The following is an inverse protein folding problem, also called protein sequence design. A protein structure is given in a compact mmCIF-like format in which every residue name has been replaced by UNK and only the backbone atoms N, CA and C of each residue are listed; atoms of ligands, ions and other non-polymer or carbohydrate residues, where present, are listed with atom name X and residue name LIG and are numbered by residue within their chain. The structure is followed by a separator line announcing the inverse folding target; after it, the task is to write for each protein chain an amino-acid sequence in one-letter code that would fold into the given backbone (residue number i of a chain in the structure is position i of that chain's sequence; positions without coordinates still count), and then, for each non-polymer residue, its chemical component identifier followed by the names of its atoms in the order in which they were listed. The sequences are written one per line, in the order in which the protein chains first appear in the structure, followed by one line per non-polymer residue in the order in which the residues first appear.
data_IF_561532604499
#
_entry.id   IF_561532604499
#
_cell.length_a   1.000
_cell.length_b   1.000
_cell.length_c   1.000
_cell.angle_alpha   90.00
_cell.angle_beta   90.00
_cell.angle_gamma   90.00
#
_symmetry.space_group_name_H-M   'P 1'
#
loop_
_entity.id
_entity.type
_entity.pdbx_description
1 polymer ?
#
# COMPACT_ATOMS: atom_id res chain seq x y z
N UNK A 1 -9.40 -13.98 -8.83
CA UNK A 1 -9.95 -13.51 -7.65
C UNK A 1 -8.75 -12.64 -7.26
N UNK A 2 -8.72 -11.27 -6.68
CA UNK A 2 -7.62 -10.65 -6.17
C UNK A 2 -7.52 -10.57 -4.71
N UNK A 3 -6.08 -10.48 -4.25
CA UNK A 3 -5.41 -10.61 -3.40
C UNK A 3 -4.95 -9.22 -3.08
N UNK A 4 -5.25 -8.38 -1.97
CA UNK A 4 -4.84 -6.98 -2.10
C UNK A 4 -3.74 -6.71 -1.10
N UNK A 5 -2.70 -5.93 -0.65
CA UNK A 5 -2.12 -5.45 -0.22
C UNK A 5 -2.13 -3.84 0.13
N UNK A 6 -2.29 -3.39 1.39
CA UNK A 6 -2.54 -2.06 2.23
C UNK A 6 -1.18 -1.68 2.98
N UNK A 7 -0.65 -0.95 2.59
CA UNK A 7 0.96 -0.17 3.65
C UNK A 7 0.10 0.35 5.16
N UNK A 8 0.11 -0.21 6.20
CA UNK A 8 0.07 0.13 7.64
C UNK A 8 0.98 1.24 7.96
N UNK A 9 0.45 2.04 8.98
CA UNK A 9 1.13 2.81 9.35
C UNK A 9 1.05 4.62 8.85
N UNK A 10 1.69 5.29 8.55
CA UNK A 10 1.99 6.07 7.86
C UNK A 10 0.96 7.08 7.08
N UNK A 11 0.91 6.19 6.12
CA UNK A 11 0.07 5.84 4.93
C UNK A 11 -1.83 5.57 5.01
N UNK A 12 -1.52 4.64 5.52
CA UNK A 12 -3.02 3.98 5.91
C UNK A 12 -4.34 4.33 6.55
N UNK A 13 -4.46 5.42 6.84
CA UNK A 13 -5.25 6.36 7.09
C UNK A 13 -6.10 7.43 5.59
N UNK A 14 -4.92 7.85 4.82
CA UNK A 14 -4.89 8.30 3.76
C UNK A 14 -4.93 7.06 2.59
N UNK A 15 -4.58 6.00 2.49
CA UNK A 15 -5.02 4.90 1.70
C UNK A 15 -6.27 4.48 1.76
N UNK A 16 -6.82 4.04 3.33
CA UNK A 16 -8.04 3.66 3.87
C UNK A 16 -9.08 4.72 2.92
N UNK A 17 -9.13 6.14 2.76
CA UNK A 17 -10.09 7.07 2.23
C UNK A 17 -9.99 6.94 1.03
N UNK A 18 -8.98 6.83 -0.08
CA UNK A 18 -8.32 6.68 -1.46
C UNK A 18 -9.58 5.67 -1.95
N UNK A 19 -9.96 4.26 -0.86
CA UNK A 19 -10.66 3.20 -1.13
C UNK A 19 -11.84 3.51 -1.15
N UNK A 20 -11.91 4.66 -0.21
CA UNK A 20 -13.35 4.81 0.20
C UNK A 20 -14.23 5.95 -0.66
N UNK A 21 -13.50 6.49 -1.02
CA UNK A 21 -13.97 7.62 -2.68
C UNK A 21 -13.76 7.02 -3.48
N UNK A 22 -13.29 5.49 -3.73
CA UNK A 22 -13.68 4.84 -5.24
C UNK A 22 -14.59 4.00 -4.68
N UNK A 23 -15.40 3.92 -3.82
CA UNK A 23 -16.17 3.03 -3.74
C UNK A 23 -15.99 1.88 -3.03
N UNK A 24 -14.76 1.41 -2.62
CA UNK A 24 -13.97 -0.37 -2.54
C UNK A 24 -14.00 0.25 -0.99
N UNK A 25 -14.81 0.65 -0.29
CA UNK A 25 -14.29 1.40 1.34
C UNK A 25 -13.72 -0.52 2.12
N UNK A 26 -13.19 -0.27 2.69
CA UNK A 26 -12.22 -1.30 3.61
C UNK A 26 -12.89 -1.16 5.00
N UNK A 27 -13.55 -2.60 5.30
CA UNK A 27 -13.86 -2.71 7.00
C UNK A 27 -13.43 -3.61 7.17
N UNK A 28 -13.04 -3.15 8.48
CA UNK A 28 -12.10 -3.93 9.92
C UNK A 28 -12.68 -3.60 11.05
N UNK A 29 -12.31 -4.78 11.96
CA UNK A 29 -13.13 -5.11 13.08
C UNK A 29 -12.43 -3.77 13.95
N UNK A 30 -11.05 -4.10 13.97
CA UNK A 30 -10.13 -2.72 14.57
C UNK A 30 -8.94 -2.12 13.93
N UNK A 31 -8.42 -0.76 14.46
CA UNK A 31 -7.20 -0.47 13.92
C UNK A 31 -5.83 -1.64 13.81
N UNK A 32 -6.17 -2.24 14.78
CA UNK A 32 -4.92 -3.10 15.33
C UNK A 32 -4.66 -4.23 14.17
N UNK A 33 -6.41 -4.17 13.37
CA UNK A 33 -6.45 -5.66 12.18
C UNK A 33 -5.38 -5.66 11.43
N UNK A 34 -4.92 -6.94 10.93
CA UNK A 34 -3.91 -6.76 10.04
C UNK A 34 -4.51 -7.46 8.20
N UNK A 35 -6.19 -7.22 8.85
CA UNK A 35 -6.75 -8.19 7.53
C UNK A 35 -8.18 -7.01 7.48
N UNK A 36 -8.47 -7.19 6.58
CA UNK A 36 -10.41 -6.21 6.28
C UNK A 36 -11.01 -7.02 4.72
N UNK A 37 -11.54 -6.34 4.92
CA UNK A 37 -12.97 -6.79 3.49
C UNK A 37 -13.48 -5.99 3.30
N UNK A 38 -13.96 -6.13 1.15
CA UNK A 38 -14.34 -5.35 0.85
C UNK A 38 -15.38 -5.46 -0.15
N UNK A 39 -16.76 -5.10 0.06
CA UNK A 39 -17.64 -5.45 -0.85
C UNK A 39 -17.27 -5.50 -2.27
N UNK A 40 -16.24 -6.31 -2.96
CA UNK A 40 -16.50 -5.94 -4.11
C UNK A 40 -15.86 -8.05 -4.65
N UNK A 41 -16.30 -8.65 -5.46
CA UNK A 41 -16.64 -9.74 -6.00
C UNK A 41 -15.19 -10.16 -6.64
N UNK A 42 -14.32 -9.30 -7.06
CA UNK A 42 -13.15 -9.58 -7.67
C UNK A 42 -12.37 -9.35 -6.70
N UNK A 43 -12.17 -9.36 -5.34
CA UNK A 43 -11.40 -8.60 -4.31
C UNK A 43 -11.52 -10.07 -3.28
N UNK A 44 -10.70 -11.22 -3.12
CA UNK A 44 -10.99 -12.05 -2.44
C UNK A 44 -10.36 -11.85 -0.86
N UNK A 45 -9.66 -10.87 -0.33
CA UNK A 45 -8.46 -10.70 0.77
C UNK A 45 -7.84 -9.29 0.49
N UNK A 46 -8.14 -8.76 2.15
CA UNK A 46 -7.30 -7.38 1.84
C UNK A 46 -6.22 -7.51 3.49
N UNK A 47 -5.03 -7.29 3.09
CA UNK A 47 -4.00 -7.33 4.03
C UNK A 47 -3.56 -6.21 4.17
N UNK A 48 -3.11 -6.28 5.57
CA UNK A 48 -2.62 -4.33 5.87
C UNK A 48 -1.05 -4.93 6.54
N UNK A 49 -0.01 -4.40 5.69
CA UNK A 49 1.16 -4.93 6.23
C UNK A 49 2.30 -3.90 6.08
N UNK A 50 4.00 -3.82 6.39
CA UNK A 50 4.40 -3.16 6.31
C UNK A 50 5.00 -2.22 5.13
N UNK A 51 5.20 -1.16 4.79
CA UNK A 51 5.41 -1.30 3.57
C UNK A 51 6.97 -1.27 2.94
N UNK A 52 7.48 -1.75 3.74
CA UNK A 52 9.22 -2.49 3.24
C UNK A 52 9.12 -3.89 2.92
N UNK A 53 7.74 -4.65 3.24
CA UNK A 53 7.21 -5.89 3.19
C UNK A 53 6.70 -6.08 1.66
N UNK A 54 5.78 -5.25 1.34
CA UNK A 54 4.90 -5.53 0.02
C UNK A 54 5.33 -5.25 -1.16
N UNK A 55 6.60 -4.75 -1.46
CA UNK A 55 7.12 -5.46 -3.22
C UNK A 55 7.43 -6.99 -2.90
N UNK A 56 8.79 -7.57 -2.28
CA UNK A 56 8.58 -8.37 -2.13
C UNK A 56 7.39 -9.97 -1.97
N UNK A 57 6.49 -9.10 -1.21
CA UNK A 57 5.10 -10.09 -1.15
C UNK A 57 4.40 -10.13 -1.94
N UNK A 58 4.29 -9.45 -3.51
CA UNK A 58 3.75 -9.08 -4.27
C UNK A 58 4.67 -10.05 -5.77
N UNK A 59 5.75 -9.80 -5.31
CA UNK A 59 7.12 -10.49 -6.58
C UNK A 59 7.25 -11.94 -6.22
N UNK A 60 6.59 -12.30 -5.03
CA UNK A 60 6.69 -13.84 -4.47
C UNK A 60 4.67 -14.00 -4.66
N UNK A 61 4.25 -13.53 -5.40
CA UNK A 61 2.78 -14.02 -5.47
C UNK A 61 1.74 -14.61 -4.63
N UNK A 62 2.32 -13.67 -3.25
CA UNK A 62 1.49 -13.76 -1.57
C UNK A 62 0.08 -12.84 -2.15
N UNK A 63 0.26 -11.81 -3.02
CA UNK A 63 -0.38 -10.51 -3.22
C UNK A 63 -0.21 -10.36 -4.69
N UNK A 64 -1.54 -9.82 -5.63
CA UNK A 64 -1.56 -9.87 -6.63
C UNK A 64 -1.50 -8.34 -6.79
N UNK A 65 -1.71 -7.54 -5.95
CA UNK A 65 -1.95 -5.92 -5.94
C UNK A 65 -0.88 -5.31 -4.82
N UNK A 66 -0.44 -4.96 -4.61
CA UNK A 66 0.06 -3.84 -3.29
C UNK A 66 0.33 -2.11 -3.25
N UNK A 67 -0.53 -1.43 -2.42
CA UNK A 67 0.26 0.18 -2.39
C UNK A 67 1.47 0.35 -1.46
N UNK A 68 2.78 1.04 -2.05
CA UNK A 68 3.79 0.59 -1.27
C UNK A 68 4.13 2.07 -1.62
N UNK A 69 5.68 2.62 -0.63
CA UNK A 69 6.29 3.70 -1.26
C UNK A 69 7.21 3.17 -2.33
N UNK A 70 7.80 4.60 -3.53
CA UNK A 70 8.58 3.97 -4.59
C UNK A 70 10.03 3.59 -3.98
N UNK A 71 10.33 4.33 -2.53
CA UNK A 71 11.33 4.15 -2.00
C UNK A 71 11.64 2.65 -1.67
N UNK A 72 10.54 2.02 -1.49
CA UNK A 72 11.08 0.05 -1.03
C UNK A 72 11.10 -0.66 -2.12
N UNK A 73 9.89 -0.17 -3.35
CA UNK A 73 10.36 -0.96 -4.66
C UNK A 73 11.78 -0.91 -5.26
N UNK A 74 12.16 0.61 -4.85
CA UNK A 74 14.11 0.87 -5.39
C UNK A 74 14.76 -0.04 -3.93
N UNK A 75 14.75 0.08 -2.87
CA UNK A 75 15.60 -0.76 -1.84
C UNK A 75 15.31 -2.23 -2.19
N UNK A 76 14.11 -3.04 -2.51
CA UNK A 76 13.92 -4.16 -2.27
C UNK A 76 14.28 -4.54 -3.71
N UNK A 77 14.49 -4.13 -4.63
CA UNK A 77 14.85 -4.65 -5.76
C UNK A 77 14.03 -5.44 -6.59
N UNK A 78 12.64 -5.26 -6.06
CA UNK A 78 11.69 -6.81 -6.04
C UNK A 78 10.98 -6.45 -7.68
N UNK A 79 11.11 -7.34 -8.69
CA UNK A 79 10.82 -7.47 -9.82
C UNK A 79 8.77 -7.66 -9.52
N UNK A 80 8.76 -6.57 -9.47
CA UNK A 80 7.26 -5.90 -9.48
C UNK A 80 7.07 -4.81 -10.48
N UNK A 81 5.57 -4.70 -11.63
CA UNK A 81 5.03 -3.85 -12.56
C UNK A 81 4.96 -2.27 -11.71
N UNK A 82 5.06 -1.58 -11.67
CA UNK A 82 4.40 0.09 -11.09
C UNK A 82 3.66 0.79 -12.41
N UNK A 83 1.84 0.03 -11.79
CA UNK A 83 0.69 0.33 -11.98
C UNK A 83 1.04 2.11 -12.14
N UNK A 84 0.93 2.67 -11.31
CA UNK A 84 0.57 4.31 -10.94
C UNK A 84 1.50 4.59 -9.78
N UNK A 85 1.10 5.42 -10.10
CA UNK A 85 1.55 7.00 -9.00
C UNK A 85 0.80 7.63 -8.21
N UNK A 86 -0.05 7.20 -6.94
CA UNK A 86 -0.88 7.97 -5.89
C UNK A 86 -0.55 8.78 -5.45
N UNK A 87 -0.60 10.12 -5.99
CA UNK A 87 -0.25 11.76 -4.56
C UNK A 87 -1.42 11.92 -3.95
N UNK A 88 -1.41 11.00 -2.52
CA UNK A 88 -2.38 11.06 -1.41
C UNK A 88 -1.52 11.25 -0.55
N UNK A 89 -0.29 11.13 -0.03
CA UNK A 89 0.93 10.95 0.90
C UNK A 89 0.83 12.64 1.60
N UNK A 90 0.99 12.64 2.48
CA UNK A 90 0.86 13.88 3.51
C UNK A 90 2.01 15.11 2.83
N UNK A 91 3.16 14.86 2.70
CA UNK A 91 4.43 15.29 2.08
C UNK A 91 3.09 15.93 0.47
N UNK A 92 2.52 16.73 0.50
CA UNK A 92 1.68 17.22 -0.55
C UNK A 92 2.93 18.11 -1.29
N UNK A 93 3.29 17.78 -2.11
CA UNK A 93 3.49 18.56 -3.42
C UNK A 93 4.72 17.81 -4.72
N UNK A 94 3.45 16.55 -5.27
CA UNK A 94 4.33 16.28 -6.42
C UNK A 94 5.21 15.55 -6.95
N UNK A 95 6.36 15.38 -6.19
CA UNK A 95 7.87 15.46 -5.64
C UNK A 95 8.66 13.91 -5.28
N UNK A 96 7.62 12.94 -4.19
CA UNK A 96 7.41 11.68 -3.97
C UNK A 96 8.74 12.24 -2.37
N UNK A 97 8.94 11.52 -1.51
CA UNK A 97 10.08 12.12 -0.63
C UNK A 97 11.09 11.86 -0.67
N UNK A 98 11.81 13.35 -0.32
CA UNK A 98 13.56 13.13 -0.42
C UNK A 98 14.16 12.31 0.27
N UNK A 99 14.74 11.41 -0.17
CA UNK A 99 16.09 10.87 0.62
C UNK A 99 17.41 11.52 0.82
N UNK A 100 17.87 12.05 2.10
CA UNK A 100 18.88 13.01 2.48
C UNK A 100 19.47 12.14 2.97
N UNK A 101 21.38 12.77 2.89
CA UNK A 101 22.12 12.22 3.85
C UNK A 101 21.92 13.12 5.13
N UNK A 102 21.47 12.99 6.45
CA UNK A 102 21.77 13.39 7.38
C UNK A 102 23.16 13.04 8.48
N UNK A 103 23.50 14.11 8.99
CA UNK A 103 24.94 14.37 9.42
C UNK A 103 24.59 15.45 10.51
N UNK A 104 25.42 14.79 12.05
CA UNK A 104 25.15 16.12 12.78
C UNK A 104 26.19 17.60 13.00
#
# INVERSE_FOLDING_TARGET
MLRLVIPKGSLEAQTLRLFEEADLRVRRGSERDYHGTIDDDRIERVSLLRPQEIPMYVQDGLFDLGITGQDWVAETEADVEVLATLSYAKSGTGHGTRVVLAVP
#
